data_IF_542845506338
#
_entry.id   IF_542845506338
#
_cell.length_a   1.000
_cell.length_b   1.000
_cell.length_c   1.000
_cell.angle_alpha   90.00
_cell.angle_beta   90.00
_cell.angle_gamma   90.00
#
_symmetry.space_group_name_H-M   'P 1'
#
loop_
_entity.id
_entity.type
_entity.pdbx_description
1 polymer ?
#
# COMPACT_ATOMS: atom_id res chain seq x y z
N UNK A 1 -15.78 -11.10 -18.07
CA UNK A 1 -15.25 -9.80 -17.35
C UNK A 1 -13.44 -10.60 -17.33
N UNK A 2 -13.19 -11.63 -17.25
CA UNK A 2 -11.64 -12.33 -17.35
C UNK A 2 -10.96 -11.87 -19.00
N UNK A 3 -11.59 -12.00 -19.89
CA UNK A 3 -11.08 -11.60 -21.24
C UNK A 3 -10.73 -10.18 -21.51
N UNK A 4 -11.94 -9.27 -20.99
CA UNK A 4 -11.41 -7.81 -21.20
C UNK A 4 -10.18 -7.52 -20.28
N UNK A 5 -10.02 -7.73 -19.37
CA UNK A 5 -8.99 -7.99 -18.50
C UNK A 5 -7.75 -8.45 -19.09
N UNK A 6 -8.12 -9.86 -19.77
CA UNK A 6 -6.79 -10.42 -19.85
C UNK A 6 -6.65 -9.03 -21.51
N UNK A 7 -7.35 -9.21 -22.44
CA UNK A 7 -7.08 -7.62 -23.98
C UNK A 7 -6.40 -6.50 -22.98
N UNK A 8 -6.59 -6.01 -21.96
CA UNK A 8 -6.33 -4.99 -21.52
C UNK A 8 -5.04 -4.78 -21.09
N UNK A 9 -4.42 -5.93 -20.42
CA UNK A 9 -3.50 -6.07 -19.83
C UNK A 9 -2.22 -6.56 -21.29
N UNK A 10 -2.56 -7.08 -21.92
CA UNK A 10 -1.53 -7.25 -23.29
C UNK A 10 -1.45 -5.69 -24.35
N UNK A 11 -2.53 -5.29 -24.48
CA UNK A 11 -2.41 -4.37 -25.17
C UNK A 11 -1.81 -3.05 -24.31
N UNK A 12 -2.17 -3.19 -22.86
CA UNK A 12 -0.92 -2.11 -21.82
C UNK A 12 0.71 -2.55 -22.23
N UNK A 13 1.10 -3.69 -22.29
CA UNK A 13 2.31 -4.35 -22.45
C UNK A 13 2.46 -4.35 -23.27
N UNK A 14 1.86 -4.22 -24.69
CA UNK A 14 2.58 -4.15 -26.05
C UNK A 14 3.12 -2.55 -25.87
N UNK A 15 1.64 -1.41 -25.66
CA UNK A 15 1.73 -0.05 -25.49
C UNK A 15 3.31 0.47 -24.88
N UNK A 16 3.42 -0.23 -23.62
CA UNK A 16 5.01 0.01 -22.78
C UNK A 16 5.68 -0.20 -23.77
N UNK A 17 6.44 -1.71 -24.17
CA UNK A 17 7.47 -2.05 -25.02
C UNK A 17 7.51 -1.22 -26.60
N UNK A 18 6.00 -0.59 -26.95
CA UNK A 18 6.65 0.14 -28.32
C UNK A 18 7.35 1.57 -27.54
N UNK A 19 6.71 1.96 -26.25
CA UNK A 19 6.89 3.09 -26.09
C UNK A 19 8.60 3.39 -25.37
N UNK A 20 9.01 2.20 -24.85
CA UNK A 20 10.71 2.09 -24.46
C UNK A 20 11.04 1.80 -25.51
N UNK A 21 10.81 0.94 -26.53
CA UNK A 21 11.32 0.83 -27.89
C UNK A 21 11.80 1.96 -28.72
N UNK A 22 11.19 2.68 -28.67
CA UNK A 22 10.91 4.27 -29.15
C UNK A 22 11.53 5.32 -28.23
N UNK A 23 11.71 5.15 -26.92
CA UNK A 23 12.56 6.06 -26.52
C UNK A 23 14.39 6.33 -26.61
N UNK A 24 14.15 7.82 -26.44
CA UNK A 24 15.47 8.23 -26.80
C UNK A 24 16.52 8.51 -25.80
N UNK A 25 15.63 7.50 -24.29
CA UNK A 25 16.74 8.07 -23.40
C UNK A 25 17.50 6.60 -22.70
N UNK A 26 18.39 6.76 -21.88
CA UNK A 26 18.65 5.44 -20.57
C UNK A 26 17.73 3.94 -20.89
N UNK A 27 16.60 4.69 -20.75
CA UNK A 27 15.57 3.24 -20.46
C UNK A 27 15.44 3.00 -21.94
N UNK A 28 15.67 3.07 -23.18
CA UNK A 28 15.46 2.34 -24.01
C UNK A 28 15.47 0.45 -23.87
N UNK A 29 14.71 0.46 -24.44
CA UNK A 29 14.86 -1.05 -24.67
C UNK A 29 15.14 -1.96 -26.17
N UNK A 30 16.89 -2.52 -25.75
CA UNK A 30 17.43 -2.79 -26.78
C UNK A 30 17.57 -3.97 -26.81
N UNK A 31 17.30 -5.22 -28.07
CA UNK A 31 16.91 -6.59 -27.67
C UNK A 31 18.20 -7.28 -27.82
N UNK A 32 19.97 -6.78 -28.36
CA UNK A 32 20.52 -6.69 -27.70
C UNK A 32 21.31 -7.29 -26.34
N UNK A 33 21.19 -6.26 -25.41
CA UNK A 33 20.90 -6.33 -24.28
C UNK A 33 19.55 -6.76 -23.25
N UNK A 34 18.69 -7.67 -23.82
CA UNK A 34 17.87 -8.33 -23.35
C UNK A 34 18.51 -9.80 -22.59
N UNK A 35 19.19 -9.55 -21.70
CA UNK A 35 20.03 -10.82 -21.04
C UNK A 35 19.68 -10.92 -19.44
N UNK A 36 19.68 -11.73 -19.04
CA UNK A 36 19.41 -12.21 -17.58
C UNK A 36 20.81 -12.39 -16.73
N UNK A 37 20.84 -11.00 -15.99
CA UNK A 37 22.19 -10.62 -15.29
C UNK A 37 22.23 -10.99 -14.08
N UNK A 38 22.88 -12.71 -13.50
CA UNK A 38 22.46 -13.30 -12.62
C UNK A 38 22.77 -12.14 -10.79
N UNK A 39 23.56 -11.25 -10.88
CA UNK A 39 23.18 -10.53 -9.93
C UNK A 39 22.44 -9.41 -9.87
N UNK A 40 21.61 -8.67 -10.92
CA UNK A 40 20.81 -8.16 -11.01
C UNK A 40 19.37 -8.84 -10.82
N UNK A 41 19.34 -10.21 -11.12
CA UNK A 41 18.07 -10.86 -11.00
C UNK A 41 17.96 -11.00 -9.66
N UNK A 42 18.90 -11.61 -8.58
CA UNK A 42 19.17 -11.85 -7.49
C UNK A 42 18.87 -10.52 -6.22
N UNK A 43 19.10 -9.22 -7.03
CA UNK A 43 18.13 -8.09 -5.94
C UNK A 43 17.40 -8.07 -6.14
N UNK A 44 16.62 -7.91 -7.72
CA UNK A 44 15.09 -8.19 -8.06
C UNK A 44 14.15 -8.78 -7.01
N UNK A 45 14.86 -9.87 -6.52
CA UNK A 45 14.36 -11.47 -6.42
C UNK A 45 13.65 -11.03 -4.70
N UNK A 46 15.28 -10.62 -4.09
CA UNK A 46 15.35 -9.89 -2.81
C UNK A 46 14.27 -9.22 -2.48
N UNK A 47 13.79 -8.44 -3.34
CA UNK A 47 12.68 -7.44 -3.07
C UNK A 47 11.46 -8.14 -3.35
N UNK A 48 11.34 -8.53 -4.43
CA UNK A 48 10.18 -8.76 -4.73
C UNK A 48 9.34 -10.40 -4.46
N UNK A 49 10.40 -11.16 -3.79
CA UNK A 49 9.75 -12.23 -2.94
C UNK A 49 9.13 -11.98 -1.65
N UNK A 50 10.09 -11.40 -0.79
CA UNK A 50 9.06 -10.76 0.58
C UNK A 50 7.83 -10.16 -0.17
N UNK A 51 8.09 -8.98 -0.83
CA UNK A 51 6.52 -8.21 -0.93
C UNK A 51 5.20 -9.11 -1.80
N UNK A 52 5.79 -9.95 -2.54
CA UNK A 52 4.78 -11.03 -2.72
C UNK A 52 4.38 -11.59 -1.75
N UNK A 53 5.38 -12.28 -0.95
CA UNK A 53 5.14 -13.29 0.13
C UNK A 53 3.76 -12.65 1.07
N UNK A 54 4.43 -11.16 1.18
CA UNK A 54 3.65 -10.24 2.13
C UNK A 54 2.01 -10.22 1.67
N UNK A 55 2.00 -9.62 0.51
CA UNK A 55 0.97 -9.93 -0.12
C UNK A 55 -0.02 -11.04 0.04
N UNK A 56 0.31 -12.54 -0.36
CA UNK A 56 -0.38 -13.67 -0.32
C UNK A 56 -0.70 -13.68 1.13
N UNK A 57 -0.19 -13.32 2.40
CA UNK A 57 0.04 -13.52 3.70
C UNK A 57 -1.74 -12.41 4.03
N UNK A 58 -1.33 -11.34 3.22
CA UNK A 58 -2.77 -10.47 3.29
C UNK A 58 -4.10 -11.33 3.05
N UNK A 59 -3.88 -11.46 1.53
CA UNK A 59 -5.12 -11.97 0.84
C UNK A 59 -5.44 -13.29 2.04
N UNK A 60 -4.85 -13.95 2.64
CA UNK A 60 -4.94 -15.35 3.52
C UNK A 60 -5.76 -14.55 5.22
N UNK A 61 -5.35 -13.49 5.24
CA UNK A 61 -5.39 -12.79 6.66
C UNK A 61 -7.17 -12.00 6.50
N UNK A 62 -7.23 -11.80 5.05
CA UNK A 62 -8.64 -11.11 4.49
C UNK A 62 -9.60 -11.97 5.02
N UNK A 63 -9.30 -13.62 4.04
CA UNK A 63 -10.33 -14.60 4.43
C UNK A 63 -10.64 -14.54 5.80
N UNK A 64 -10.00 -14.48 7.13
CA UNK A 64 -10.43 -14.70 8.46
C UNK A 64 -11.30 -13.36 9.11
N UNK A 65 -10.91 -12.29 8.54
CA UNK A 65 -12.19 -11.20 8.48
C UNK A 65 -13.22 -11.48 7.87
N UNK A 66 -13.23 -11.98 6.22
CA UNK A 66 -14.30 -12.25 5.90
C UNK A 66 -15.36 -13.38 6.87
N UNK A 67 -14.71 -14.18 6.62
CA UNK A 67 -15.42 -15.56 8.46
C UNK A 67 -15.87 -14.92 9.11
N UNK A 68 -15.42 -13.90 9.60
CA UNK A 68 -16.32 -13.09 10.81
C UNK A 68 -17.12 -12.33 10.07
N UNK A 69 -17.21 -11.59 8.80
CA UNK A 69 -18.19 -11.01 8.59
C UNK A 69 -19.19 -12.12 8.16
N UNK A 70 -18.94 -13.03 7.44
CA UNK A 70 -20.14 -13.78 7.28
C UNK A 70 -20.58 -14.79 8.31
N UNK A 71 -20.20 -14.10 9.80
CA UNK A 71 -21.18 -14.92 11.02
C UNK A 71 -22.08 -14.05 11.18
N UNK A 72 -22.48 -12.80 10.86
CA UNK A 72 -23.23 -12.06 10.53
C UNK A 72 -24.97 -12.28 9.57
N UNK A 73 -25.87 -11.61 9.67
CA UNK A 73 -26.55 -11.65 8.68
C UNK A 73 -26.50 -11.35 6.98
N UNK A 74 -27.34 -11.64 6.15
CA UNK A 74 -27.43 -11.42 4.80
C UNK A 74 -26.85 -9.88 4.73
N UNK A 75 -27.77 -9.25 4.99
CA UNK A 75 -28.25 -8.28 4.74
C UNK A 75 -25.95 -7.01 5.45
N UNK A 76 -25.59 -7.47 6.44
CA UNK A 76 -24.34 -7.40 6.50
C UNK A 76 -23.10 -7.81 5.84
N UNK A 77 -23.44 -8.64 5.06
CA UNK A 77 -22.68 -9.95 4.19
C UNK A 77 -22.63 -8.67 3.11
N UNK A 78 -23.62 -9.14 2.16
CA UNK A 78 -24.00 -7.85 1.58
C UNK A 78 -23.34 -6.35 1.47
N UNK A 79 -23.81 -5.68 2.82
CA UNK A 79 -23.58 -3.77 2.85
C UNK A 79 -21.41 -3.84 2.85
N UNK A 80 -21.48 -5.46 3.59
CA UNK A 80 -19.32 -5.25 3.71
C UNK A 80 -19.11 -5.35 2.22
N UNK A 81 -19.47 -6.21 1.76
CA UNK A 81 -18.98 -6.51 -0.14
C UNK A 81 -19.74 -5.14 -1.05
N UNK A 82 -20.46 -4.64 -0.88
CA UNK A 82 -20.75 -3.27 -1.43
C UNK A 82 -19.77 -2.29 -1.01
N UNK A 83 -19.51 -2.08 -0.12
CA UNK A 83 -18.26 -0.88 1.00
C UNK A 83 -16.88 -1.79 0.36
N UNK A 84 -16.79 -2.34 0.16
CA UNK A 84 -15.30 -3.01 0.17
C UNK A 84 -15.22 -2.13 -0.99
N UNK A 85 -15.90 -2.17 -2.62
CA UNK A 85 -15.71 -1.60 -3.80
C UNK A 85 -14.85 0.17 -3.46
N UNK A 86 -15.46 0.57 -2.28
CA UNK A 86 -14.90 1.69 -2.12
C UNK A 86 -13.37 1.84 -1.04
N UNK A 87 -13.24 0.52 -0.75
CA UNK A 87 -11.73 0.10 0.03
C UNK A 87 -10.74 0.61 -1.17
N UNK A 88 -11.19 -0.50 -2.17
CA UNK A 88 -10.29 -0.87 -3.45
C UNK A 88 -9.99 0.76 -4.23
N UNK A 89 -10.39 1.95 -4.29
CA UNK A 89 -10.96 3.06 -5.06
C UNK A 89 -9.88 3.74 -4.57
N UNK A 90 -10.36 4.34 -2.87
CA UNK A 90 -9.12 4.50 -1.91
C UNK A 90 -7.83 3.63 -1.92
N UNK A 91 -7.64 2.55 -2.00
CA UNK A 91 -6.13 2.29 -2.17
C UNK A 91 -5.88 2.09 -3.53
N UNK A 92 -6.24 2.33 -4.71
CA UNK A 92 -5.39 2.34 -5.79
C UNK A 92 -4.72 3.89 -5.71
N UNK A 93 -5.57 4.60 -5.69
CA UNK A 93 -4.86 6.30 -5.30
C UNK A 93 -4.15 6.30 -4.60
N UNK A 94 -4.19 5.91 -2.96
CA UNK A 94 -2.88 5.47 -2.17
C UNK A 94 -1.87 4.96 -3.08
N UNK A 95 -2.31 3.70 -3.83
CA UNK A 95 -1.09 3.21 -4.19
C UNK A 95 -0.16 4.34 -5.50
N UNK A 96 -0.47 4.83 -6.05
CA UNK A 96 0.18 5.74 -6.70
C UNK A 96 1.14 6.83 -6.38
N UNK A 97 0.85 6.94 -4.72
CA UNK A 97 1.58 7.95 -4.11
C UNK A 97 2.64 7.15 -3.66
N UNK A 98 2.56 5.65 -2.85
CA UNK A 98 3.25 5.39 -2.00
C UNK A 98 4.07 4.63 -2.93
N UNK A 99 4.20 4.00 -4.03
CA UNK A 99 4.33 3.69 -5.56
C UNK A 99 5.42 4.76 -5.90
N UNK A 100 5.16 6.19 -6.47
CA UNK A 100 5.98 7.24 -6.17
C UNK A 100 6.57 7.23 -5.22
N UNK A 101 6.48 7.63 -4.07
CA UNK A 101 7.60 7.19 -2.55
C UNK A 101 8.91 6.97 -2.66
N UNK A 102 8.41 5.34 -3.16
CA UNK A 102 9.76 4.27 -3.95
C UNK A 102 10.58 4.46 -4.36
N UNK A 103 9.87 4.98 -5.64
CA UNK A 103 10.58 5.28 -6.90
C UNK A 103 11.28 6.65 -7.00
N UNK A 104 11.28 7.88 -6.23
CA UNK A 104 11.48 9.14 -5.64
C UNK A 104 12.62 8.66 -5.07
N UNK A 105 12.04 8.37 -3.89
CA UNK A 105 13.43 7.46 -2.81
C UNK A 105 14.66 6.82 -3.43
N UNK A 106 14.15 5.52 -4.56
CA UNK A 106 15.43 4.82 -4.90
C UNK A 106 15.94 5.67 -6.09
N UNK A 107 15.94 6.56 -6.70
CA UNK A 107 16.64 7.53 -7.88
C UNK A 107 17.67 8.26 -7.25
N UNK A 108 16.86 8.76 -5.68
CA UNK A 108 17.79 9.86 -5.09
C UNK A 108 19.15 9.42 -4.31
N UNK A 109 18.45 8.14 -4.03
CA UNK A 109 19.14 7.04 -3.26
C UNK A 109 20.79 6.93 -4.25
N UNK A 110 20.35 6.03 -6.10
CA UNK A 110 21.28 5.83 -6.79
C UNK A 110 22.04 7.04 -6.80
N UNK A 111 21.49 8.62 -6.97
CA UNK A 111 22.30 9.15 -7.19
C UNK A 111 22.84 10.15 -5.84
N UNK A 112 23.10 9.42 -4.51
CA UNK A 112 23.71 9.92 -3.75
C UNK A 112 22.91 11.29 -2.61
N UNK A 113 21.77 12.00 -2.97
CA UNK A 113 21.44 12.98 -2.75
C UNK A 113 20.31 12.71 -1.65
N UNK A 114 21.31 12.82 -0.43
CA UNK A 114 20.93 12.56 0.44
C UNK A 114 19.45 13.67 1.27
N UNK A 115 19.30 14.82 0.80
CA UNK A 115 18.69 15.52 1.89
C UNK A 115 17.46 15.29 0.38
N UNK A 116 17.12 15.17 -0.23
CA UNK A 116 15.93 14.89 -1.27
C UNK A 116 15.74 13.52 -1.27
N UNK A 117 16.53 12.40 -0.77
CA UNK A 117 15.68 11.12 -0.18
C UNK A 117 14.93 11.50 1.12
N UNK A 118 15.04 12.26 1.72
CA UNK A 118 14.11 12.25 2.92
C UNK A 118 13.16 13.22 2.95
N UNK A 119 13.79 14.06 2.10
CA UNK A 119 12.22 15.39 0.84
C UNK A 119 11.36 14.55 0.64
N UNK A 120 11.91 13.61 0.25
CA UNK A 120 10.83 12.55 -1.15
C UNK A 120 9.72 11.91 -0.15
N UNK A 121 10.40 11.29 1.13
CA UNK A 121 9.91 10.57 2.14
C UNK A 121 8.28 11.56 2.94
N UNK A 122 8.53 12.77 3.32
CA UNK A 122 7.67 13.29 3.65
C UNK A 122 7.23 14.20 2.94
N UNK A 123 7.44 14.43 1.75
CA UNK A 123 6.07 15.18 0.56
C UNK A 123 5.28 13.80 0.48
N UNK A 124 5.62 12.96 -0.22
CA UNK A 124 5.10 11.37 -0.52
C UNK A 124 4.18 11.37 0.94
N UNK A 125 4.79 11.76 2.53
CA UNK A 125 3.43 10.95 3.31
C UNK A 125 2.47 11.97 3.40
N UNK A 126 2.98 13.59 3.30
CA UNK A 126 1.98 14.34 3.69
C UNK A 126 0.68 14.43 2.15
N UNK A 127 1.27 14.29 0.91
CA UNK A 127 0.18 13.92 -0.15
C UNK A 127 -0.67 12.40 0.15
N UNK A 128 -0.02 11.27 0.34
CA UNK A 128 -0.84 10.41 1.08
C UNK A 128 -1.50 10.06 2.20
N UNK A 129 -1.29 10.99 3.63
CA UNK A 129 -2.30 11.26 4.17
C UNK A 129 -3.43 12.55 3.93
N UNK A 130 -3.10 13.37 3.17
CA UNK A 130 -3.93 14.64 2.85
C UNK A 130 -5.30 13.81 2.02
N UNK A 131 -4.47 13.00 0.82
CA UNK A 131 -5.60 11.94 0.06
C UNK A 131 -6.50 11.23 0.59
N UNK A 132 -5.58 10.92 1.64
CA UNK A 132 -6.55 9.34 2.59
C UNK A 132 -7.84 10.55 3.42
N UNK A 133 -7.44 11.24 3.73
CA UNK A 133 -8.53 12.36 4.36
C UNK A 133 -9.16 12.97 3.47
N UNK A 134 -9.40 13.11 2.20
CA UNK A 134 -9.79 13.92 1.41
C UNK A 134 -10.81 12.43 0.83
N UNK A 135 -10.44 11.47 0.94
CA UNK A 135 -10.97 10.36 0.07
C UNK A 135 -12.27 9.89 1.34
N UNK A 136 -11.44 9.91 2.56
CA UNK A 136 -12.21 9.49 3.76
C UNK A 136 -13.62 10.27 3.49
N UNK A 137 -12.94 11.63 3.82
CA UNK A 137 -14.47 12.62 3.65
C UNK A 137 -14.95 12.18 2.93
N UNK A 138 -14.89 12.30 1.51
CA UNK A 138 -15.99 12.09 0.17
C UNK A 138 -16.93 10.84 0.81
N UNK A 139 -16.36 9.75 0.90
CA UNK A 139 -16.79 8.45 1.45
C UNK A 139 -17.95 8.51 2.34
N UNK A 140 -17.44 9.41 3.72
CA UNK A 140 -18.11 9.49 4.97
C UNK A 140 -19.51 10.32 4.52
N UNK A 141 -19.07 11.57 3.33
CA UNK A 141 -20.38 12.12 2.93
C UNK A 141 -21.27 11.99 1.95
N UNK A 142 -20.70 11.37 0.80
CA UNK A 142 -21.43 10.47 0.11
C UNK A 142 -21.54 8.98 -0.18
N UNK A 143 -21.05 8.47 0.96
CA UNK A 143 -20.93 6.69 1.14
C UNK A 143 -22.20 6.16 0.68
N UNK A 144 -23.48 7.02 1.24
CA UNK A 144 -24.89 6.21 0.70
C UNK A 144 -24.79 6.70 -0.74
N UNK A 145 -24.49 7.29 -1.24
CA UNK A 145 -24.46 7.91 -2.92
C UNK A 145 -24.17 6.90 -3.40
N UNK A 146 -22.43 6.52 -3.16
CA UNK A 146 -21.95 5.58 -3.62
C UNK A 146 -22.29 4.14 -3.51
N UNK A 147 -22.89 3.81 -2.14
CA UNK A 147 -23.45 2.43 -1.95
C UNK A 147 -24.57 1.97 -2.97
N UNK A 148 -25.29 3.23 -3.22
CA UNK A 148 -26.29 3.14 -4.24
C UNK A 148 -26.26 2.90 -5.59
N UNK A 149 -24.55 2.79 -5.81
CA UNK A 149 -24.59 2.25 -7.21
C UNK A 149 -24.68 0.44 -7.11
N UNK A 150 -24.38 0.18 -6.25
CA UNK A 150 -24.34 -1.05 -5.60
C UNK A 150 -25.78 -1.97 -5.27
N UNK A 151 -26.20 -1.28 -4.50
CA UNK A 151 -27.85 -1.95 -3.94
C UNK A 151 -28.37 -0.52 -4.18
N UNK A 152 -29.87 -1.08 -4.29
CA UNK A 152 -30.89 -0.54 -4.05
C UNK A 152 -32.33 -0.55 -2.91
N UNK A 153 -30.98 -1.60 -2.19
CA UNK A 153 -31.65 -1.92 -0.61
C UNK A 153 -31.32 -1.13 0.93
N UNK A 154 -31.80 -0.48 1.24
CA UNK A 154 -32.04 0.59 2.07
C UNK A 154 -30.92 0.25 3.48
N UNK A 155 -31.49 -1.09 3.68
CA UNK A 155 -30.63 -1.55 4.87
C UNK A 155 -29.21 -1.99 4.62
N UNK A 156 -29.06 -2.76 3.36
CA UNK A 156 -27.77 -3.25 3.02
C UNK A 156 -26.72 -1.78 2.83
N UNK A 157 -27.16 -1.04 2.25
CA UNK A 157 -26.57 0.75 1.97
C UNK A 157 -26.27 0.97 3.42
N UNK A 158 -27.01 0.97 4.50
CA UNK A 158 -27.07 0.97 5.94
C UNK A 158 -25.72 0.42 6.89
N UNK A 159 -25.78 -0.75 6.43
CA UNK A 159 -24.89 -2.32 6.88
C UNK A 159 -23.12 -1.39 6.01
N UNK A 160 -23.58 -1.16 5.21
CA UNK A 160 -22.23 -0.55 4.31
C UNK A 160 -21.32 0.74 4.83
N UNK A 161 -22.11 1.43 5.26
CA UNK A 161 -22.64 2.84 5.68
C UNK A 161 -21.09 2.56 7.64
N UNK A 162 -21.62 1.79 7.76
CA UNK A 162 -21.30 1.23 9.54
C UNK A 162 -19.57 1.04 8.90
N UNK A 163 -19.16 0.18 7.47
CA UNK A 163 -18.26 0.18 7.44
C UNK A 163 -17.16 1.04 7.02
N UNK A 164 -17.77 2.16 5.99
CA UNK A 164 -17.53 3.23 5.39
C UNK A 164 -16.94 4.37 6.66
N UNK A 165 -17.97 4.23 7.75
CA UNK A 165 -17.40 5.50 8.32
C UNK A 165 -16.09 4.77 9.35
N UNK A 166 -15.63 3.69 9.78
CA UNK A 166 -14.65 3.31 10.17
C UNK A 166 -13.75 3.13 9.38
N UNK A 167 -13.70 2.48 8.91
CA UNK A 167 -12.49 2.32 7.54
C UNK A 167 -11.90 3.81 7.04
N UNK A 168 -13.15 4.78 7.06
CA UNK A 168 -12.54 6.28 6.61
C UNK A 168 -11.34 6.62 7.53
N UNK A 169 -11.85 6.07 8.64
CA UNK A 169 -10.97 6.91 10.03
C UNK A 169 -9.48 5.90 9.59
N UNK A 170 -9.35 4.77 9.34
CA UNK A 170 -8.67 3.58 8.99
C UNK A 170 -7.55 3.80 8.20
N UNK A 171 -7.66 5.16 6.58
CA UNK A 171 -7.10 5.22 5.58
C UNK A 171 -5.99 6.00 6.45
N UNK A 172 -6.01 7.12 7.25
CA UNK A 172 -5.20 7.61 7.94
C UNK A 172 -3.79 7.11 7.96
N UNK A 173 -4.18 6.23 9.10
CA UNK A 173 -3.09 4.83 9.53
C UNK A 173 -2.49 4.34 8.56
N UNK A 174 -3.47 3.54 7.57
CA UNK A 174 -2.82 2.78 6.19
C UNK A 174 -1.76 4.00 5.47
N UNK A 175 -1.98 5.03 5.32
CA UNK A 175 -0.91 5.98 4.62
C UNK A 175 0.11 6.61 5.31
N UNK A 176 0.65 6.13 6.88
CA UNK A 176 1.53 6.07 7.16
C UNK A 176 2.51 4.45 7.11
N UNK A 177 1.56 4.03 7.19
CA UNK A 177 2.21 2.23 7.24
C UNK A 177 2.79 1.87 5.93
N UNK A 178 1.72 2.15 4.48
CA UNK A 178 2.35 1.92 3.52
C UNK A 178 2.80 2.71 2.40
N UNK A 179 3.23 4.40 2.99
CA UNK A 179 4.00 5.33 2.67
C UNK A 179 5.65 5.16 2.98
N UNK A 180 5.52 3.88 4.42
CA UNK A 180 6.57 4.17 5.20
C UNK A 180 7.12 2.80 4.76
N UNK A 181 6.97 1.70 4.28
CA UNK A 181 7.07 0.34 3.88
C UNK A 181 7.62 0.92 2.65
N UNK A 182 6.76 1.54 1.56
CA UNK A 182 7.12 1.81 0.49
C UNK A 182 8.33 2.27 0.55
N UNK A 183 8.98 3.80 1.29
CA UNK A 183 10.49 4.42 1.66
C UNK A 183 11.57 3.15 1.71
N UNK A 184 10.54 2.19 2.98
CA UNK A 184 12.02 0.94 3.38
C UNK A 184 12.81 0.33 1.95
N UNK A 185 11.56 -0.07 0.86
CA UNK A 185 11.83 -0.84 -0.36
C UNK A 185 12.97 -0.11 -1.40
N UNK A 186 12.42 1.27 -1.20
CA UNK A 186 13.20 2.31 -2.19
C UNK A 186 14.46 2.59 -1.68
N UNK A 187 14.56 2.17 -0.43
CA UNK A 187 16.37 1.89 0.05
C UNK A 187 16.75 0.87 0.13
N UNK A 188 15.85 -0.12 -0.56
CA UNK A 188 16.73 -1.51 -1.41
C UNK A 188 16.75 -2.40 0.18
N UNK A 189 15.54 -2.03 1.49
CA UNK A 189 15.51 -3.25 2.07
C UNK A 189 13.98 -3.32 2.01
N UNK A 190 13.47 -4.70 2.36
CA UNK A 190 12.04 -5.22 1.93
C UNK A 190 11.71 -6.37 3.05
N UNK A 191 13.11 -7.00 3.43
CA UNK A 191 12.56 -8.52 4.09
C UNK A 191 12.28 -8.01 5.72
N UNK A 192 12.85 -6.94 6.19
CA UNK A 192 12.86 -6.28 7.64
C UNK A 192 11.03 -6.05 7.81
N UNK A 193 10.70 -4.91 6.76
CA UNK A 193 9.66 -4.30 6.52
C UNK A 193 8.70 -5.46 5.91
N UNK A 194 8.75 -6.30 5.31
CA UNK A 194 7.57 -7.05 5.16
C UNK A 194 7.49 -8.01 6.34
N UNK A 195 8.26 -8.76 7.52
CA UNK A 195 8.05 -9.47 8.19
C UNK A 195 7.55 -8.44 9.69
N UNK A 196 7.68 -7.36 9.66
CA UNK A 196 7.10 -5.69 10.62
C UNK A 196 5.30 -6.51 9.74
N UNK A 197 5.37 -6.03 8.88
CA UNK A 197 3.66 -5.63 8.26
C UNK A 197 3.47 -7.66 8.15
N UNK A 198 3.77 -8.48 8.51
CA UNK A 198 3.01 -9.87 8.61
C UNK A 198 2.53 -10.10 9.90
N UNK A 199 3.38 -9.51 10.99
CA UNK A 199 3.37 -9.51 12.29
C UNK A 199 2.44 -9.08 12.96
N UNK A 200 2.37 -7.67 12.43
CA UNK A 200 1.87 -6.34 12.96
C UNK A 200 0.34 -6.10 12.32
N UNK A 201 0.08 -6.57 10.90
CA UNK A 201 -0.92 -6.61 10.09
C UNK A 201 -2.18 -7.59 9.96
N UNK A 202 -1.00 -9.18 9.90
CA UNK A 202 -1.31 -10.07 9.33
C UNK A 202 -1.81 -11.64 10.49
N UNK A 203 -0.82 -11.23 11.50
CA UNK A 203 -0.87 -12.18 12.69
C UNK A 203 -1.56 -11.91 13.42
N UNK A 204 -1.61 -9.85 13.95
CA UNK A 204 -2.21 -9.53 14.85
C UNK A 204 -3.75 -9.67 14.31
N UNK A 205 -4.46 -9.69 13.42
CA UNK A 205 -5.50 -9.72 12.65
C UNK A 205 -6.31 -10.67 13.55
N UNK A 206 -5.64 -12.22 13.04
CA UNK A 206 -6.33 -13.18 13.14
C UNK A 206 -6.65 -13.52 14.49
N UNK A 207 -5.25 -13.50 15.20
CA UNK A 207 -5.67 -13.16 16.96
C UNK A 207 -6.50 -12.49 17.61
N UNK A 208 -6.84 -11.35 16.94
CA UNK A 208 -7.74 -10.17 17.08
C UNK A 208 -9.74 -11.15 16.57
N UNK A 209 -9.65 -11.54 15.66
CA UNK A 209 -10.63 -12.28 15.34
C UNK A 209 -11.01 -13.96 16.46
N UNK A 210 -10.21 -13.93 16.90
CA UNK A 210 -10.03 -14.99 18.07
C UNK A 210 -10.09 -14.62 19.22
N UNK A 211 -9.67 -13.82 19.39
CA UNK A 211 -10.12 -12.81 20.88
C UNK A 211 -10.74 -12.02 20.89
N UNK A 212 -10.35 -10.71 20.74
CA UNK A 212 -11.36 -9.57 20.79
C UNK A 212 -13.25 -9.51 19.95
N UNK A 213 -13.07 -10.06 18.79
CA UNK A 213 -14.32 -10.48 17.97
C UNK A 213 -15.28 -11.30 18.22
N UNK A 214 -14.19 -12.48 18.82
CA UNK A 214 -15.11 -13.54 19.25
C UNK A 214 -15.68 -13.39 21.16
N UNK A 215 -15.04 -12.42 21.93
CA UNK A 215 -15.55 -11.87 22.96
C UNK A 215 -16.95 -10.97 22.78
N UNK A 216 -16.91 -9.64 21.80
CA UNK A 216 -18.07 -8.86 21.47
C UNK A 216 -18.75 -9.37 20.74
N UNK A 217 -18.24 -10.19 19.54
CA UNK A 217 -18.84 -10.55 18.55
C UNK A 217 -19.78 -9.38 17.91
N UNK A 218 -19.18 -7.94 17.32
CA UNK A 218 -20.03 -6.75 16.84
C UNK A 218 -19.10 -6.70 15.73
N UNK A 219 -20.10 -6.17 14.58
CA UNK A 219 -19.52 -5.54 13.36
C UNK A 219 -18.18 -4.68 13.87
N UNK A 220 -18.74 -3.92 14.89
CA UNK A 220 -17.77 -2.43 14.79
C UNK A 220 -16.66 -3.33 15.41
N UNK A 221 -16.16 -3.88 16.27
CA UNK A 221 -15.55 -4.69 17.01
C UNK A 221 -14.37 -5.60 15.64
N UNK A 222 -15.13 -6.14 14.83
CA UNK A 222 -14.61 -6.51 13.93
C UNK A 222 -13.67 -5.65 12.97
N UNK A 223 -14.31 -4.17 12.68
CA UNK A 223 -13.65 -3.54 11.41
C UNK A 223 -12.74 -2.52 12.55
N UNK A 224 -12.61 -1.84 13.75
CA UNK A 224 -11.56 -1.83 14.19
C UNK A 224 -10.30 -2.16 14.40
N UNK A 225 -10.32 -3.93 14.15
CA UNK A 225 -9.05 -4.37 13.98
C UNK A 225 -7.88 -3.51 13.11
N UNK A 226 -8.36 -2.62 11.65
CA UNK A 226 -7.96 -2.45 10.88
C UNK A 226 -7.51 -1.10 11.47
N UNK A 227 -7.40 -0.17 12.22
CA UNK A 227 -6.97 1.13 12.85
C UNK A 227 -6.35 0.75 13.75
N UNK A 228 -6.25 -0.53 14.92
CA UNK A 228 -5.28 -1.15 15.69
C UNK A 228 -4.39 -1.29 14.78
N UNK A 229 -4.41 -2.36 13.64
CA UNK A 229 -3.19 -3.25 13.01
C UNK A 229 -2.63 -2.70 12.48
N UNK A 230 -2.77 -1.03 11.51
CA UNK A 230 -2.39 -0.04 11.09
C UNK A 230 -1.39 0.52 11.82
N UNK A 231 -2.12 0.92 12.84
CA UNK A 231 -1.78 2.35 13.58
C UNK A 231 -0.06 1.66 14.20
N UNK A 232 -0.62 0.09 14.79
CA UNK A 232 0.88 -0.52 15.61
C UNK A 232 1.81 -0.80 14.24
N UNK A 233 1.48 -1.44 13.11
CA UNK A 233 2.23 -1.41 11.64
C UNK A 233 2.93 -0.16 11.62
N UNK A 234 2.40 0.64 11.63
CA UNK A 234 3.20 2.21 11.22
C UNK A 234 4.31 2.56 11.86
N UNK A 235 3.77 2.34 13.24
CA UNK A 235 4.53 3.02 14.22
C UNK A 235 6.19 2.00 14.13
N UNK A 236 5.96 0.69 13.99
CA UNK A 236 6.72 -0.51 14.15
C UNK A 236 7.75 -0.07 12.62
N UNK A 237 7.05 0.09 11.71
CA UNK A 237 8.00 0.65 10.52
C UNK A 237 8.31 2.15 9.94
N UNK A 238 7.69 2.46 11.17
CA UNK A 238 8.35 4.26 11.09
C UNK A 238 9.97 3.90 11.94
N UNK A 239 9.62 3.24 12.90
CA UNK A 239 11.27 2.76 13.74
C UNK A 239 11.82 2.08 12.58
N UNK A 240 11.69 0.66 11.74
CA UNK A 240 12.38 0.18 10.71
C UNK A 240 13.08 1.05 10.19
N UNK A 241 11.81 2.23 9.31
CA UNK A 241 12.94 2.95 8.25
C UNK A 241 14.03 4.16 9.09
N UNK A 242 13.64 4.09 10.52
CA UNK A 242 14.73 5.34 10.69
C UNK A 242 15.89 4.56 10.91
N UNK A 243 15.98 3.62 11.40
CA UNK A 243 17.34 2.86 11.48
C UNK A 243 17.80 2.26 9.99
N UNK A 244 17.10 1.77 8.86
CA UNK A 244 17.28 1.81 7.64
C UNK A 244 18.10 3.12 6.99
N UNK A 245 17.28 4.01 6.85
CA UNK A 245 17.60 5.44 6.68
C UNK A 245 19.09 5.64 7.42
N UNK A 246 19.75 5.65 8.59
CA UNK A 246 20.53 5.99 9.11
C UNK A 246 21.56 5.05 8.84
N UNK A 247 21.45 3.63 8.68
CA UNK A 247 22.38 2.73 8.10
C UNK A 247 22.72 3.01 6.31
N UNK A 248 22.09 3.13 5.25
CA UNK A 248 21.72 3.33 4.69
C UNK A 248 22.86 5.39 4.21
N UNK A 249 22.13 5.76 4.91
CA UNK A 249 22.92 7.28 4.56
C UNK A 249 24.77 6.97 5.07
N UNK A 250 25.03 6.45 6.24
CA UNK A 250 26.77 6.14 6.55
C UNK A 250 26.71 5.25 5.14
N UNK A 251 26.55 4.68 4.14
CA UNK A 251 27.20 4.27 3.31
C UNK A 251 26.93 5.17 1.59
N UNK A 252 26.39 5.73 1.50
CA UNK A 252 26.78 7.33 0.65
C UNK A 252 27.91 8.13 0.99
N UNK A 253 28.24 8.70 -0.05
CA UNK A 253 29.29 9.83 0.14
C UNK A 253 28.89 11.17 0.69
N UNK A 254 29.20 12.08 1.16
CA UNK A 254 28.58 12.96 1.85
C UNK A 254 28.04 13.96 0.71
N UNK A 255 26.87 14.95 0.58
CA UNK A 255 25.94 15.14 -0.07
C UNK A 255 26.90 16.60 -1.17
N UNK A 256 26.86 16.29 -2.05
CA UNK A 256 28.30 17.38 -3.24
C UNK A 256 27.28 18.69 -3.48
N UNK A 257 26.44 18.53 -2.97
CA UNK A 257 25.19 19.51 -3.24
C UNK A 257 25.79 21.01 -2.59
N UNK A 258 26.97 20.77 -1.61
CA UNK A 258 26.77 21.69 -0.89
C UNK A 258 28.43 22.20 -1.08
N UNK A 259 29.04 21.98 -1.81
CA UNK A 259 30.52 22.02 -2.27
C UNK A 259 30.29 23.40 -3.40
N UNK A 260 29.42 23.26 -4.40
CA UNK A 260 29.24 23.91 -6.02
C UNK A 260 28.02 24.83 -5.89
N UNK A 261 27.47 25.44 -4.33
CA UNK A 261 27.36 27.17 -3.67
C UNK A 261 28.42 27.62 -3.17
N UNK A 262 29.62 27.51 -2.84
CA UNK A 262 30.61 28.18 -2.38
C UNK A 262 31.62 28.30 -3.45
N UNK A 263 32.18 28.21 -4.59
CA UNK A 263 32.70 28.52 -5.57
C UNK A 263 31.55 29.16 -6.94
#
# INVERSE_FOLDING_TARGET
MALASIISQYISAALVILSLRRSGSVVRLERSMLRIEPHKAKQVLSLSIPAGLQNAIFAIANLFIQAGVNSFDELMVEGNAAAANADALVYDVMAAIYTACSSFMSQNYGAGKRKRIIHSYFISMLFSFGIALVMSALLVIFGRQFLGIFTNVEEVAQAGMIRLRIMGCSYAFSAFMDCTIAANRGLGKSFVPTVIVIMGSCVFRIIWVYTVFAYFHTIESLYLLYIVSWAITAAAEMICLRRVYREQMQKLPPDIDGVKAAA
#
